data_IF_039465231586
#
_entry.id   IF_039465231586
#
_cell.length_a   1.000
_cell.length_b   1.000
_cell.length_c   1.000
_cell.angle_alpha   90.00
_cell.angle_beta   90.00
_cell.angle_gamma   90.00
#
_symmetry.space_group_name_H-M   'P 1'
#
loop_
_entity.id
_entity.type
_entity.pdbx_description
1 polymer ?
#
# COMPACT_ATOMS: atom_id res chain seq x y z
N UNK A 1 9.73 20.19 6.96
CA UNK A 1 10.31 19.95 5.31
C UNK A 1 11.39 19.93 5.12
N UNK A 2 12.13 18.63 5.21
CA UNK A 2 13.91 18.67 4.63
C UNK A 2 13.50 18.20 3.43
N UNK A 3 14.54 19.18 2.26
CA UNK A 3 14.55 18.20 1.43
C UNK A 3 13.52 17.56 0.17
N UNK A 4 12.07 18.27 0.62
CA UNK A 4 10.94 17.61 -0.25
C UNK A 4 10.53 18.58 -1.10
N UNK A 5 9.78 17.97 -1.96
CA UNK A 5 9.35 18.43 -3.35
C UNK A 5 7.93 18.64 -3.57
N UNK A 6 7.26 19.62 -3.97
CA UNK A 6 5.28 19.57 -3.71
C UNK A 6 5.60 20.31 -5.39
N UNK A 7 4.92 18.79 -6.33
CA UNK A 7 4.50 19.26 -8.14
C UNK A 7 3.07 19.34 -8.07
N UNK A 8 2.44 20.05 -8.17
CA UNK A 8 1.03 20.39 -8.67
C UNK A 8 0.56 21.56 -7.90
N UNK A 9 -0.95 21.40 -8.19
CA UNK A 9 -1.57 22.39 -7.09
C UNK A 9 -2.02 21.39 -6.12
N UNK A 10 -3.06 22.29 -5.60
CA UNK A 10 -4.09 21.73 -4.31
C UNK A 10 -3.33 20.54 -3.49
N UNK A 11 -2.41 20.86 -3.30
CA UNK A 11 -1.33 20.20 -2.10
C UNK A 11 -1.94 20.66 -0.85
N UNK A 12 -2.45 19.60 0.30
CA UNK A 12 -2.26 19.90 1.48
C UNK A 12 -1.78 18.98 2.50
N UNK A 13 -0.75 20.08 2.94
CA UNK A 13 -0.16 19.51 4.44
C UNK A 13 -0.53 19.98 5.69
N UNK A 14 -1.08 19.32 6.64
CA UNK A 14 -1.74 19.53 8.00
C UNK A 14 -0.36 19.93 8.83
N UNK A 15 -0.84 20.33 10.06
CA UNK A 15 0.07 20.74 11.09
C UNK A 15 0.79 19.37 11.59
N UNK A 16 1.78 20.09 12.67
CA UNK A 16 2.54 18.95 13.05
C UNK A 16 2.84 17.76 12.26
N UNK A 17 3.27 17.72 11.01
CA UNK A 17 4.53 16.88 10.45
C UNK A 17 5.22 17.12 9.72
N UNK A 18 5.87 15.94 10.07
CA UNK A 18 7.37 16.04 9.81
C UNK A 18 7.78 15.12 8.57
N UNK A 19 7.99 15.81 7.56
CA UNK A 19 8.48 15.33 6.00
C UNK A 19 9.49 15.20 5.73
N UNK A 20 10.08 14.46 5.40
CA UNK A 20 11.83 14.99 4.81
C UNK A 20 12.21 14.20 3.15
N UNK A 21 12.62 14.23 2.14
CA UNK A 21 13.30 13.49 0.64
C UNK A 21 11.71 12.91 0.84
N UNK A 22 10.76 14.09 0.78
CA UNK A 22 9.50 13.14 0.03
C UNK A 22 9.02 13.95 -0.97
N UNK A 23 8.04 13.72 -2.18
CA UNK A 23 7.72 13.96 -3.35
C UNK A 23 6.20 14.09 -3.23
N UNK A 24 5.27 14.85 -3.56
CA UNK A 24 3.82 15.50 -3.23
C UNK A 24 3.47 15.79 -4.71
N UNK A 25 2.73 14.79 -5.30
CA UNK A 25 2.03 15.27 -7.19
C UNK A 25 0.35 16.26 -6.45
N UNK A 26 -0.46 16.52 -7.66
CA UNK A 26 -1.41 17.19 -7.53
C UNK A 26 -2.33 16.72 -6.25
N UNK A 27 -2.87 17.32 -5.88
CA UNK A 27 -4.35 17.22 -4.66
C UNK A 27 -3.67 16.18 -3.90
N UNK A 28 -2.65 15.83 -3.68
CA UNK A 28 -2.08 14.99 -2.10
C UNK A 28 -2.14 16.02 -1.01
N UNK A 29 -3.17 15.19 -0.20
CA UNK A 29 -3.49 15.64 1.02
C UNK A 29 -2.65 14.43 2.17
N UNK A 30 -2.02 15.25 2.92
CA UNK A 30 -1.48 14.53 4.87
C UNK A 30 -1.86 15.72 5.83
N UNK A 31 -3.15 14.57 6.60
CA UNK A 31 -3.30 15.17 7.59
C UNK A 31 -2.36 15.40 9.09
N UNK A 32 -2.65 16.06 10.31
CA UNK A 32 -2.02 16.28 11.02
C UNK A 32 -1.25 14.89 11.72
N UNK A 33 0.12 15.28 12.16
CA UNK A 33 0.73 14.60 13.58
C UNK A 33 1.35 13.11 12.21
N UNK A 34 1.33 13.44 10.96
CA UNK A 34 2.23 12.38 10.14
C UNK A 34 3.87 12.50 9.88
N UNK A 35 4.22 11.45 9.79
CA UNK A 35 6.24 11.00 9.72
C UNK A 35 6.09 10.93 8.79
N UNK A 36 7.17 11.08 7.38
CA UNK A 36 6.97 10.68 6.63
C UNK A 36 8.14 10.71 5.80
N UNK A 37 8.63 9.70 5.38
CA UNK A 37 10.58 9.85 5.01
C UNK A 37 10.26 9.43 3.55
N UNK A 38 11.49 9.80 2.65
CA UNK A 38 12.00 9.27 1.67
C UNK A 38 10.96 8.22 0.56
N UNK A 39 9.96 9.13 0.52
CA UNK A 39 8.47 8.76 0.22
C UNK A 39 7.45 9.28 -1.25
N UNK A 40 7.33 8.75 -2.26
CA UNK A 40 6.43 9.77 -3.40
C UNK A 40 5.02 9.16 -3.51
N UNK A 41 4.34 10.35 -3.42
CA UNK A 41 3.19 10.49 -3.55
C UNK A 41 2.20 11.00 -4.72
N UNK A 42 1.79 10.18 -5.78
CA UNK A 42 1.56 10.25 -6.91
C UNK A 42 -0.58 11.42 -6.92
N UNK A 43 -0.99 11.96 -7.97
CA UNK A 43 -1.99 12.59 -7.96
C UNK A 43 -3.18 11.95 -7.36
N UNK A 44 -3.75 12.92 -6.13
CA UNK A 44 -4.96 12.70 -5.52
C UNK A 44 -5.24 11.48 -4.12
N UNK A 45 -3.64 11.50 -3.81
CA UNK A 45 -3.62 10.89 -2.51
C UNK A 45 -4.03 11.14 -1.48
N UNK A 46 -3.98 10.55 -0.18
CA UNK A 46 -4.30 10.89 0.72
C UNK A 46 -3.94 9.86 2.35
N UNK A 47 -3.36 10.81 3.17
CA UNK A 47 -2.66 10.05 4.14
C UNK A 47 -3.53 10.96 5.37
N UNK A 48 -3.90 10.35 6.65
CA UNK A 48 -4.82 10.41 7.88
C UNK A 48 -3.97 10.88 8.59
N UNK A 49 -4.61 11.08 9.78
CA UNK A 49 -3.74 11.53 10.96
C UNK A 49 -2.66 10.21 12.00
N UNK A 50 -1.86 10.99 11.99
CA UNK A 50 -0.85 10.27 13.23
C UNK A 50 -0.30 8.74 12.26
N UNK A 51 -0.44 8.94 10.92
CA UNK A 51 0.55 8.18 9.90
C UNK A 51 1.99 8.07 10.45
N UNK A 52 3.17 6.60 9.80
CA UNK A 52 4.47 6.80 9.94
C UNK A 52 4.85 6.30 8.63
N UNK A 53 5.15 6.90 7.00
CA UNK A 53 5.48 6.27 5.90
C UNK A 53 7.14 6.34 6.09
N UNK A 54 7.51 5.21 5.59
CA UNK A 54 8.81 5.31 5.24
C UNK A 54 9.40 4.59 3.98
N UNK A 55 10.04 4.76 2.95
CA UNK A 55 10.10 4.23 1.00
C UNK A 55 8.80 3.59 0.86
N UNK A 56 7.67 4.76 0.85
CA UNK A 56 6.65 4.37 0.44
C UNK A 56 6.41 4.83 -1.43
N UNK A 57 6.01 4.24 -2.11
CA UNK A 57 5.41 4.91 -3.11
C UNK A 57 3.89 4.86 -3.07
N UNK A 58 3.23 5.55 -3.47
CA UNK A 58 1.67 5.22 -3.33
C UNK A 58 1.50 6.36 -4.78
N UNK A 59 0.22 4.89 -5.44
CA UNK A 59 -0.31 5.43 -6.87
C UNK A 59 -1.71 5.85 -6.53
N UNK A 60 -1.59 7.02 -7.60
CA UNK A 60 -3.02 7.90 -7.64
C UNK A 60 -4.28 7.44 -7.05
N UNK A 61 -5.05 8.31 -6.41
CA UNK A 61 -6.36 7.74 -5.86
C UNK A 61 -6.23 7.18 -4.94
N UNK A 62 -5.39 6.46 -3.96
CA UNK A 62 -4.88 5.85 -2.64
C UNK A 62 -4.89 6.24 -1.80
N UNK A 63 -5.34 5.85 -0.49
CA UNK A 63 -5.37 6.58 0.93
C UNK A 63 -5.44 5.41 2.16
N UNK A 64 -3.98 5.95 2.89
CA UNK A 64 -4.12 5.28 4.40
C UNK A 64 -5.06 5.92 5.56
N UNK A 65 -5.34 5.01 6.05
CA UNK A 65 -6.58 5.96 7.23
C UNK A 65 -5.23 5.74 8.38
N UNK A 66 -5.68 6.63 9.56
CA UNK A 66 -5.57 7.19 10.66
C UNK A 66 -4.52 5.98 11.20
N UNK A 67 -3.43 6.30 12.10
CA UNK A 67 -3.02 5.01 12.98
C UNK A 67 -2.04 4.10 12.27
N UNK A 68 -1.74 4.39 11.24
CA UNK A 68 -1.16 3.36 10.10
C UNK A 68 0.40 3.49 10.46
N UNK A 69 1.22 2.39 10.24
CA UNK A 69 2.87 2.53 9.52
C UNK A 69 2.95 1.64 8.54
N UNK A 70 3.80 2.04 7.31
CA UNK A 70 3.89 1.57 6.48
C UNK A 70 5.69 1.49 6.13
N UNK A 71 6.68 0.82 6.06
CA UNK A 71 7.96 0.76 5.31
C UNK A 71 8.36 -0.10 4.28
N UNK A 72 8.97 0.30 3.53
CA UNK A 72 9.07 -0.54 2.28
C UNK A 72 8.01 -1.02 1.43
N UNK A 73 7.04 0.12 0.95
CA UNK A 73 5.56 -0.26 0.14
C UNK A 73 5.50 0.84 -0.95
N UNK A 74 5.36 -0.23 -2.08
CA UNK A 74 4.52 0.15 -3.10
C UNK A 74 3.31 -0.67 -3.33
N UNK A 75 2.24 0.84 -3.17
CA UNK A 75 0.93 1.24 -3.55
C UNK A 75 0.37 0.89 -5.19
N UNK A 76 0.24 0.30 -5.83
CA UNK A 76 -0.91 0.69 -6.67
C UNK A 76 -1.87 1.89 -6.66
N UNK A 77 -2.52 2.45 -7.64
CA UNK A 77 -3.51 2.90 -7.37
C UNK A 77 -5.23 2.58 -7.07
N UNK A 78 -6.01 3.68 -6.70
CA UNK A 78 -7.20 3.02 -6.38
C UNK A 78 -7.52 2.44 -5.40
N UNK A 79 -6.15 2.25 -4.44
CA UNK A 79 -5.98 1.69 -3.20
C UNK A 79 -6.57 2.17 -1.83
N UNK A 80 -7.52 1.41 -0.83
CA UNK A 80 -8.30 2.04 0.00
C UNK A 80 -7.34 1.23 1.34
N UNK A 81 -7.23 1.74 2.30
CA UNK A 81 -6.77 0.95 3.56
C UNK A 81 -7.08 2.06 4.35
N UNK A 82 -7.87 0.80 5.49
CA UNK A 82 -8.37 1.08 6.41
C UNK A 82 -7.34 1.67 7.55
N UNK A 83 -7.93 1.98 9.43
CA UNK A 83 -7.15 2.64 10.43
C UNK A 83 -6.31 1.12 10.74
N UNK A 84 -5.17 1.57 11.07
CA UNK A 84 -4.77 0.61 12.11
C UNK A 84 -3.54 -0.18 11.32
N UNK A 85 -3.23 0.10 10.03
CA UNK A 85 -2.15 -0.71 9.22
C UNK A 85 -1.16 -0.69 9.50
N UNK A 86 -0.46 -2.07 9.54
CA UNK A 86 0.98 -1.73 9.74
C UNK A 86 1.47 -2.83 8.63
N UNK A 87 2.42 -2.71 8.02
CA UNK A 87 3.21 -3.32 6.98
C UNK A 87 5.16 -2.68 7.36
N UNK A 88 5.91 -3.55 7.09
CA UNK A 88 7.14 -2.93 6.53
C UNK A 88 7.94 -2.59 8.04
N UNK A 89 7.84 -3.40 8.68
CA UNK A 89 8.41 -3.74 10.38
C UNK A 89 9.78 -3.83 10.10
N UNK A 90 9.99 -4.92 9.15
CA UNK A 90 11.43 -5.54 9.32
C UNK A 90 11.10 -7.05 9.80
N UNK A 91 12.62 -7.82 9.60
CA UNK A 91 12.38 -9.36 10.20
C UNK A 91 13.68 -9.77 10.68
N UNK A 92 13.38 -10.65 11.50
CA UNK A 92 14.92 -11.00 12.04
C UNK A 92 15.28 -12.65 12.08
N UNK A 93 16.40 -13.12 11.82
CA UNK A 93 16.89 -14.16 11.11
C UNK A 93 16.16 -15.40 12.64
N UNK A 94 15.73 -16.18 11.53
CA UNK A 94 15.05 -17.71 12.73
C UNK A 94 15.78 -18.33 12.68
N UNK A 95 17.32 -18.62 11.73
CA UNK A 95 17.55 -19.74 11.46
C UNK A 95 19.50 -19.16 12.32
N UNK A 96 19.64 -17.84 12.65
CA UNK A 96 20.78 -17.41 13.31
C UNK A 96 20.77 -18.15 14.67
N UNK A 97 21.82 -18.24 15.60
CA UNK A 97 22.14 -18.44 17.04
C UNK A 97 21.37 -17.25 17.87
N UNK A 98 21.44 -16.57 17.81
CA UNK A 98 20.90 -15.04 18.15
C UNK A 98 20.08 -14.42 16.96
N UNK A 99 18.75 -14.06 17.26
CA UNK A 99 17.81 -12.98 16.66
C UNK A 99 18.48 -11.15 16.99
N UNK A 100 19.36 -11.32 17.61
CA UNK A 100 19.63 -9.52 17.81
C UNK A 100 20.38 -9.21 16.48
N UNK A 101 19.90 -8.14 16.33
CA UNK A 101 20.31 -7.37 15.06
C UNK A 101 21.54 -7.02 15.75
N UNK A 102 22.27 -6.69 16.84
CA UNK A 102 23.74 -5.95 17.02
C UNK A 102 25.02 -6.82 16.40
N UNK A 103 24.70 -8.39 16.34
CA UNK A 103 25.70 -9.36 15.78
C UNK A 103 25.18 -9.53 14.39
N UNK A 104 24.12 -8.84 13.78
CA UNK A 104 24.63 -9.29 11.96
C UNK A 104 23.80 -8.07 11.08
N UNK A 105 23.74 -6.68 12.07
CA UNK A 105 23.04 -5.84 11.05
C UNK A 105 23.85 -4.52 11.67
N UNK A 106 24.11 -3.48 10.14
CA UNK A 106 24.96 -2.27 10.54
C UNK A 106 24.20 -1.24 11.15
N UNK A 107 22.78 -1.44 11.02
CA UNK A 107 21.97 -0.02 11.18
C UNK A 107 21.80 -0.07 12.57
N UNK A 108 22.52 -0.49 13.48
CA UNK A 108 23.10 -0.38 15.31
C UNK A 108 21.50 0.69 15.91
N UNK A 109 20.51 -0.33 15.94
CA UNK A 109 19.20 0.15 16.52
C UNK A 109 19.20 0.12 17.73
N UNK A 110 19.93 -0.68 18.83
CA UNK A 110 20.26 0.05 19.98
C UNK A 110 21.72 1.02 20.10
N UNK A 111 22.10 1.62 19.35
CA UNK A 111 23.58 2.32 19.27
C UNK A 111 24.33 1.73 18.84
N UNK A 112 24.87 0.74 19.03
CA UNK A 112 26.06 0.15 18.34
C UNK A 112 25.80 -0.99 17.75
N UNK A 113 27.04 -2.16 17.14
CA UNK A 113 26.90 -3.48 16.30
C UNK A 113 28.11 -3.60 16.69
N UNK A 114 28.13 -5.20 16.54
CA UNK A 114 29.74 -5.78 16.88
C UNK A 114 29.95 -6.46 14.78
N UNK A 115 29.14 -6.04 13.93
CA UNK A 115 29.34 -6.49 13.18
C UNK A 115 29.96 -5.18 12.23
N UNK A 116 30.90 -5.12 10.92
CA UNK A 116 31.09 -4.05 10.16
C UNK A 116 30.04 -4.28 8.68
N UNK A 117 29.35 -5.45 8.70
CA UNK A 117 28.83 -5.59 7.62
C UNK A 117 27.24 -6.58 7.65
N UNK A 118 25.89 -6.05 6.99
CA UNK A 118 25.23 -6.52 7.46
C UNK A 118 24.92 -7.91 6.56
N UNK A 119 24.47 -8.86 7.17
CA UNK A 119 24.44 -10.64 6.66
C UNK A 119 23.25 -11.05 6.71
N UNK A 120 22.24 -9.87 7.43
CA UNK A 120 20.66 -10.31 6.65
C UNK A 120 20.01 -9.10 6.19
N UNK A 121 19.29 -9.55 5.27
CA UNK A 121 17.84 -8.49 4.86
C UNK A 121 16.85 -8.06 5.70
N UNK A 122 16.91 -7.51 6.96
CA UNK A 122 16.02 -7.15 7.40
C UNK A 122 14.60 -6.65 6.88
N UNK A 123 14.79 -5.89 5.41
CA UNK A 123 13.36 -5.66 5.16
C UNK A 123 13.56 -5.72 3.78
N UNK A 124 12.20 -6.81 3.28
CA UNK A 124 11.84 -6.35 1.85
C UNK A 124 10.62 -5.84 1.79
N UNK A 125 10.86 -5.95 0.04
CA UNK A 125 9.94 -4.78 -0.82
C UNK A 125 8.66 -5.87 -0.60
N UNK A 126 7.28 -4.67 0.13
CA UNK A 126 6.07 -5.02 0.15
C UNK A 126 5.32 -4.38 -1.07
N UNK A 127 4.75 -5.07 -2.18
CA UNK A 127 3.68 -5.04 -2.96
C UNK A 127 2.43 -5.09 -2.94
N UNK A 128 1.28 -3.60 -3.09
CA UNK A 128 0.17 -3.60 -2.91
C UNK A 128 -0.27 -3.20 -4.06
N UNK A 129 -1.19 -4.00 -5.08
CA UNK A 129 -1.77 -4.17 -6.38
C UNK A 129 -3.12 -2.47 -6.09
N UNK A 130 -3.35 -2.65 -7.56
CA UNK A 130 -4.33 -1.67 -7.76
C UNK A 130 -5.76 -2.03 -7.46
N UNK A 131 -7.13 -0.98 -6.98
CA UNK A 131 -8.02 -1.38 -6.89
C UNK A 131 -8.30 -2.72 -5.40
N UNK A 132 -7.07 -2.12 -4.21
CA UNK A 132 -7.01 -3.27 -3.38
C UNK A 132 -7.69 -2.33 -2.23
N UNK A 133 -8.47 -3.24 -1.44
CA UNK A 133 -9.20 -2.54 -0.23
C UNK A 133 -8.81 -3.42 1.13
N UNK A 134 -8.13 -2.89 1.79
CA UNK A 134 -7.57 -3.32 3.42
C UNK A 134 -8.23 -2.97 4.04
N UNK A 135 -8.77 -3.92 4.75
CA UNK A 135 -9.72 -3.67 6.34
C UNK A 135 -9.11 -3.13 7.56
N UNK A 136 -9.76 -2.14 8.55
CA UNK A 136 -9.28 -2.08 9.64
C UNK A 136 -8.08 -3.12 10.46
N UNK A 137 -6.76 -2.33 11.35
CA UNK A 137 -6.57 -3.24 11.93
C UNK A 137 -5.33 -4.16 10.85
N UNK A 138 -4.59 -4.41 9.99
CA UNK A 138 -4.59 -5.94 9.14
C UNK A 138 -3.04 -4.95 9.14
N UNK A 139 -2.14 -6.26 9.69
CA UNK A 139 -0.99 -6.44 9.42
C UNK A 139 -0.67 -7.72 7.98
N UNK A 140 0.79 -6.72 7.07
CA UNK A 140 1.17 -7.54 6.50
C UNK A 140 2.49 -7.41 6.38
N UNK A 141 2.98 -8.72 6.62
CA UNK A 141 4.06 -9.05 6.78
C UNK A 141 5.00 -8.74 5.55
N UNK A 142 6.73 -8.27 5.78
CA UNK A 142 7.52 -8.15 4.98
C UNK A 142 7.25 -8.67 3.75
N UNK A 143 7.67 -7.72 1.87
CA UNK A 143 8.20 -8.83 0.79
C UNK A 143 6.76 -9.52 0.45
N UNK A 144 5.62 -9.78 1.06
CA UNK A 144 4.82 -9.96 0.59
C UNK A 144 3.59 -9.30 -0.18
N UNK A 145 3.13 -9.85 -1.58
CA UNK A 145 2.32 -9.17 -2.70
C UNK A 145 1.11 -9.54 -3.15
N UNK A 146 0.15 -8.34 -2.69
CA UNK A 146 -1.16 -8.44 -2.92
C UNK A 146 -1.49 -8.10 -4.17
N UNK A 147 -2.47 -8.55 -4.94
CA UNK A 147 -2.98 -9.21 -5.81
C UNK A 147 -3.37 -7.46 -6.29
N UNK A 148 -3.97 -7.01 -7.74
CA UNK A 148 -4.95 -6.23 -7.88
C UNK A 148 -6.28 -6.23 -7.78
N UNK A 149 -7.02 -5.98 -7.44
CA UNK A 149 -8.68 -6.00 -6.58
C UNK A 149 -8.96 -6.90 -5.37
N UNK A 150 -7.64 -7.18 -4.67
CA UNK A 150 -7.83 -8.00 -3.48
C UNK A 150 -8.27 -7.51 -2.49
N UNK A 151 -8.88 -8.14 -1.39
CA UNK A 151 -9.63 -7.53 -0.17
C UNK A 151 -9.02 -8.01 0.75
N UNK A 152 -8.49 -7.63 1.74
CA UNK A 152 -7.99 -8.08 3.27
C UNK A 152 -9.09 -7.63 3.78
N UNK A 153 -9.70 -8.71 5.07
CA UNK A 153 -10.79 -8.53 6.09
C UNK A 153 -9.77 -7.30 7.00
N UNK A 154 -10.54 -7.22 7.63
CA UNK A 154 -10.04 -6.25 9.15
C UNK A 154 -9.55 -7.62 9.95
N UNK A 155 -8.48 -7.17 10.74
CA UNK A 155 -7.39 -7.47 11.60
C UNK A 155 -7.13 -8.45 11.07
N UNK A 156 -6.63 -8.76 10.09
CA UNK A 156 -6.32 -10.03 8.97
C UNK A 156 -4.82 -9.72 9.25
N UNK A 157 -4.11 -10.95 9.70
CA UNK A 157 -2.36 -11.17 9.37
C UNK A 157 -2.05 -11.83 8.21
N UNK A 158 -1.49 -11.30 6.91
CA UNK A 158 -1.13 -11.76 5.94
C UNK A 158 0.12 -12.17 5.96
N UNK A 159 0.63 -13.65 6.09
CA UNK A 159 2.28 -14.04 6.08
C UNK A 159 2.61 -14.31 4.83
N UNK A 160 1.62 -14.55 3.63
CA UNK A 160 1.95 -15.35 2.21
C UNK A 160 1.21 -14.18 1.06
N UNK A 161 1.41 -14.09 -0.26
CA UNK A 161 0.92 -13.58 -1.30
C UNK A 161 -0.66 -13.74 -1.11
N UNK A 162 -1.07 -12.84 -1.84
CA UNK A 162 -2.60 -13.04 -1.86
C UNK A 162 -3.20 -12.58 -3.65
N UNK A 163 -3.73 -13.94 -3.99
CA UNK A 163 -3.88 -13.60 -5.66
C UNK A 163 -4.99 -12.04 -5.89
N UNK A 164 -4.49 -12.09 -7.22
CA UNK A 164 -5.88 -11.23 -7.55
C UNK A 164 -7.35 -11.40 -7.55
N UNK A 165 -7.75 -10.63 -7.29
CA UNK A 165 -9.21 -10.40 -6.68
C UNK A 165 -9.71 -11.50 -5.74
N UNK A 166 -8.68 -12.04 -4.67
CA UNK A 166 -8.85 -12.74 -3.65
C UNK A 166 -9.77 -12.17 -2.44
N UNK A 167 -10.15 -12.67 -2.01
CA UNK A 167 -10.85 -11.95 -0.08
C UNK A 167 -9.96 -12.94 0.59
N UNK A 168 -9.12 -12.35 1.25
CA UNK A 168 -8.80 -13.17 2.29
C UNK A 168 -9.14 -12.50 3.85
N UNK A 169 -8.86 -13.42 4.92
CA UNK A 169 -9.18 -13.01 5.91
C UNK A 169 -8.18 -13.71 7.19
N UNK A 170 -8.75 -13.44 8.97
CA UNK A 170 -8.42 -14.27 9.77
C UNK A 170 -6.50 -14.06 10.02
N UNK A 171 -6.35 -14.61 10.98
CA UNK A 171 -4.53 -14.97 11.64
C UNK A 171 -4.07 -16.69 11.98
N UNK A 172 -3.51 -17.15 10.80
CA UNK A 172 -2.74 -16.43 9.59
C UNK A 172 -4.35 -16.24 8.28
N UNK A 173 -3.94 -15.29 7.16
CA UNK A 173 -5.07 -15.17 6.32
C UNK A 173 -5.15 -16.02 5.69
N UNK A 174 -5.80 -16.89 5.47
CA UNK A 174 -6.45 -17.49 4.14
C UNK A 174 -7.40 -17.03 3.35
N UNK A 175 -7.80 -17.71 2.09
CA UNK A 175 -8.42 -17.61 1.07
C UNK A 175 -9.76 -17.97 1.30
N UNK A 176 -11.07 -17.05 1.29
CA UNK A 176 -12.08 -16.70 1.46
C UNK A 176 -12.96 -17.44 0.31
N UNK A 177 -12.52 -16.39 -0.64
CA UNK A 177 -13.50 -16.73 -2.00
C UNK A 177 -12.73 -15.36 -2.69
N UNK A 178 -12.92 -15.98 -4.17
CA UNK A 178 -12.72 -14.71 -5.18
C UNK A 178 -13.67 -14.05 -5.41
N UNK A 179 -13.48 -12.74 -5.70
CA UNK A 179 -14.64 -11.51 -6.42
C UNK A 179 -15.82 -11.71 -6.75
N UNK A 180 -14.93 -12.45 -8.00
CA UNK A 180 -15.37 -12.79 -9.49
C UNK A 180 -14.89 -14.06 -9.94
N UNK A 181 -15.73 -14.75 -10.56
CA UNK A 181 -15.28 -16.19 -11.56
C UNK A 181 -13.82 -15.61 -12.54
N UNK A 182 -13.44 -16.59 -12.81
CA UNK A 182 -11.64 -16.78 -12.83
C UNK A 182 -11.86 -16.07 -14.19
N UNK A 183 -12.73 -16.59 -15.35
CA UNK A 183 -12.65 -15.99 -16.66
C UNK A 183 -12.90 -13.99 -16.28
N UNK A 184 -13.71 -13.69 -15.94
CA UNK A 184 -14.04 -12.08 -15.17
C UNK A 184 -12.47 -11.50 -14.66
N UNK A 185 -12.46 -12.75 -14.06
CA UNK A 185 -11.05 -11.89 -12.92
C UNK A 185 -9.67 -11.73 -14.52
N UNK A 186 -9.63 -12.50 -15.58
CA UNK A 186 -8.83 -12.24 -16.36
C UNK A 186 -9.08 -11.50 -17.46
N UNK A 187 -10.39 -11.01 -17.59
CA UNK A 187 -10.99 -9.82 -18.55
C UNK A 187 -10.61 -8.50 -17.37
N UNK A 188 -10.75 -8.80 -16.43
CA UNK A 188 -10.49 -7.34 -15.32
C UNK A 188 -8.76 -6.86 -15.58
N UNK A 189 -7.93 -8.28 -15.30
CA UNK A 189 -6.55 -7.95 -15.91
C UNK A 189 -6.27 -7.14 -16.74
N UNK A 190 -6.40 -7.50 -18.18
CA UNK A 190 -6.57 -7.70 -19.02
C UNK A 190 -6.71 -6.28 -19.21
N UNK A 191 -8.00 -5.64 -19.13
CA UNK A 191 -8.60 -4.23 -19.41
C UNK A 191 -8.08 -3.09 -18.71
N UNK A 192 -7.24 -3.43 -17.24
CA UNK A 192 -6.31 -2.52 -16.06
C UNK A 192 -7.15 -1.11 -16.17
N UNK A 193 -8.34 -1.13 -15.67
CA UNK A 193 -9.04 0.36 -15.85
C UNK A 193 -8.38 0.86 -14.79
N UNK A 194 -7.99 1.13 -14.01
CA UNK A 194 -7.31 1.82 -12.92
C UNK A 194 -5.85 2.49 -13.85
N UNK A 195 -5.49 2.27 -15.21
CA UNK A 195 -4.48 3.00 -15.87
C UNK A 195 -5.28 3.95 -17.19
N UNK A 196 -6.59 4.03 -16.83
CA UNK A 196 -7.22 4.98 -18.05
C UNK A 196 -7.20 6.23 -17.48
N UNK A 197 -7.69 7.29 -18.55
CA UNK A 197 -7.10 8.92 -18.38
C UNK A 197 -8.48 9.33 -17.40
N UNK A 198 -8.04 10.71 -16.72
CA UNK A 198 -9.22 10.72 -15.46
C UNK A 198 -10.73 11.39 -16.95
N UNK A 199 -10.68 11.68 -18.29
CA UNK A 199 -11.69 11.62 -19.09
C UNK A 199 -12.60 10.59 -19.12
N UNK A 200 -11.38 9.16 -19.41
CA UNK A 200 -12.09 8.10 -19.76
C UNK A 200 -12.61 7.66 -18.26
N UNK A 201 -12.40 7.93 -17.14
CA UNK A 201 -12.83 7.54 -15.79
C UNK A 201 -14.12 7.89 -15.17
N UNK A 202 -14.34 9.21 -15.46
CA UNK A 202 -15.53 9.93 -15.30
C UNK A 202 -16.68 9.34 -16.50
N UNK A 203 -15.90 8.86 -17.53
CA UNK A 203 -17.00 8.77 -18.63
C UNK A 203 -17.58 7.06 -17.65
N UNK A 204 -16.66 6.48 -17.31
CA UNK A 204 -16.51 5.17 -16.84
C UNK A 204 -17.19 4.90 -15.24
N UNK A 205 -17.19 6.17 -14.72
CA UNK A 205 -18.32 6.37 -13.26
C UNK A 205 -19.50 6.03 -13.51
N UNK A 206 -20.43 5.62 -14.04
CA UNK A 206 -21.99 5.08 -13.81
C UNK A 206 -21.53 3.33 -13.74
N UNK A 207 -20.77 2.80 -14.59
CA UNK A 207 -20.19 1.38 -14.53
C UNK A 207 -19.29 0.81 -13.73
N UNK A 208 -18.69 1.84 -13.35
CA UNK A 208 -17.71 1.04 -12.18
C UNK A 208 -18.67 0.95 -10.72
N UNK A 209 -19.37 2.11 -10.69
CA UNK A 209 -20.34 2.38 -9.42
C UNK A 209 -21.12 1.44 -9.41
N UNK A 210 -21.74 0.21 -9.90
CA UNK A 210 -22.90 -0.47 -10.21
C UNK A 210 -22.35 -2.15 -10.33
N UNK A 211 -22.91 -2.92 -9.34
CA UNK A 211 -23.13 -4.51 -8.80
C UNK A 211 -22.19 -5.34 -10.12
N UNK A 212 -23.10 -4.68 -11.38
CA UNK A 212 -22.98 -5.89 -12.49
C UNK A 212 -21.73 -6.33 -13.30
N UNK A 213 -21.05 -6.61 -12.79
CA UNK A 213 -19.15 -6.63 -13.53
C UNK A 213 -19.42 -6.61 -14.79
N UNK A 214 -20.78 -7.96 -15.76
CA UNK A 214 -20.80 -7.85 -17.10
C UNK A 214 -20.94 -6.96 -17.80
N UNK A 215 -22.30 -6.30 -17.24
CA UNK A 215 -22.32 -5.03 -17.73
C UNK A 215 -21.56 -3.83 -17.99
N UNK A 216 -20.38 -3.44 -16.91
CA UNK A 216 -19.29 -2.75 -17.26
C UNK A 216 -18.31 -3.24 -18.09
N UNK A 217 -17.57 -4.59 -18.26
CA UNK A 217 -17.29 -5.32 -19.35
C UNK A 217 -17.58 -4.84 -20.50
N UNK A 218 -19.25 -5.59 -20.94
CA UNK A 218 -18.99 -5.22 -21.83
C UNK A 218 -19.41 -3.57 -22.67
N UNK A 219 -19.46 -2.62 -21.74
CA UNK A 219 -19.38 -1.16 -22.09
C UNK A 219 -17.68 -0.87 -22.57
N UNK A 220 -16.84 -1.09 -21.26
CA UNK A 220 -15.62 -1.00 -21.58
C UNK A 220 -15.20 -1.90 -23.48
N UNK A 221 -15.79 -2.77 -24.00
CA UNK A 221 -15.30 -3.45 -24.79
C UNK A 221 -16.02 -2.43 -26.32
N UNK A 222 -16.38 -2.10 -25.92
CA UNK A 222 -17.32 -0.96 -27.27
C UNK A 222 -16.85 0.62 -27.45
N UNK A 223 -16.44 1.06 -26.01
CA UNK A 223 -15.42 2.33 -26.08
C UNK A 223 -13.94 2.47 -26.13
#
# INVERSE_FOLDING_TARGET
>A
MIDSSFNGDHIVIAKDCYIQRSTFSRGAIVKDHCAIFDSSFDNHTAVYPNCTLSHVKFGAYSYVNENSSMGSVTLGRFTSIGPGFICGYGEHPTNFITTSPVFYSTRRQCGISFTETSRYDEQQQTTIGNDVWIGARTFVRDGVKIGDGALIAAGAVVTADVPDYAIVGGVPAKLIRYRFAEDVVQQLLELQWWNWSEDRLREAQPQLAQPDVNLFLEWARRT
#
